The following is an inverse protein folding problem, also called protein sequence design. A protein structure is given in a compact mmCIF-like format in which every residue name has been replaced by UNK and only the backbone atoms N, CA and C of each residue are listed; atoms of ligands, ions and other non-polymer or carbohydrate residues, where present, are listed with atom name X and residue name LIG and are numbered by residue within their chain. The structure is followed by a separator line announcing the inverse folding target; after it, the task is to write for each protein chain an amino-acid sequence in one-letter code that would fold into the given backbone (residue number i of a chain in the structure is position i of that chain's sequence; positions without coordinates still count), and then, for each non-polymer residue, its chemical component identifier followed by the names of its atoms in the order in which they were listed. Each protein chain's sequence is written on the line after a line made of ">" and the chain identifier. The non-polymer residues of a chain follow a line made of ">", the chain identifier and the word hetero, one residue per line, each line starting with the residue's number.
data_IF_775065434145
#
_entry.id   IF_775065434145
#
_cell.length_a   1.000
_cell.length_b   1.000
_cell.length_c   1.000
_cell.angle_alpha   90.00
_cell.angle_beta   90.00
_cell.angle_gamma   90.00
#
_symmetry.space_group_name_H-M   'P 1'
#
loop_
_entity.id
_entity.type
_entity.pdbx_description
1 polymer ?
#
# COMPACT_ATOMS: atom_id res chain seq x y z
N UNK A 1 -10.05 9.41 15.59
CA UNK A 1 -10.33 8.48 14.66
C UNK A 1 -9.15 7.93 13.76
N UNK A 2 -8.94 6.90 13.35
CA UNK A 2 -8.39 6.22 12.48
C UNK A 2 -7.80 6.91 11.33
N UNK A 3 -6.46 7.03 10.65
CA UNK A 3 -5.86 7.69 9.30
C UNK A 3 -5.37 6.45 8.77
N UNK A 4 -5.22 6.61 7.23
CA UNK A 4 -4.42 6.15 6.79
C UNK A 4 -3.38 7.32 6.11
N UNK A 5 -2.07 7.10 5.76
CA UNK A 5 -0.77 7.88 5.81
C UNK A 5 0.17 7.81 4.57
N UNK A 6 0.37 8.35 3.56
CA UNK A 6 1.14 8.21 2.81
C UNK A 6 2.33 8.80 3.53
N UNK A 7 3.44 8.52 3.12
CA UNK A 7 5.02 9.17 3.43
C UNK A 7 5.72 9.38 2.10
N UNK A 8 6.23 10.39 1.52
CA UNK A 8 7.50 10.43 0.96
C UNK A 8 8.78 9.87 1.11
N UNK A 9 9.41 8.80 0.70
CA UNK A 9 10.76 8.20 0.50
C UNK A 9 11.79 9.21 0.02
N UNK A 10 12.37 10.12 0.65
CA UNK A 10 13.69 10.44 0.31
C UNK A 10 14.99 9.31 -0.71
N UNK A 11 15.60 9.95 -1.40
CA UNK A 11 16.81 8.74 -1.82
C UNK A 11 18.06 8.42 -0.12
N UNK A 12 17.73 9.28 0.87
CA UNK A 12 18.71 9.09 1.64
C UNK A 12 18.09 10.14 3.03
N UNK A 13 17.93 9.66 4.04
CA UNK A 13 17.03 10.04 5.25
C UNK A 13 16.20 9.60 5.59
N UNK A 14 15.50 10.43 6.61
CA UNK A 14 13.66 9.93 6.97
C UNK A 14 12.83 10.18 5.89
N UNK A 15 11.85 8.79 6.30
CA UNK A 15 10.74 9.16 5.14
C UNK A 15 9.61 9.78 6.04
N UNK A 16 9.44 10.93 5.62
CA UNK A 16 8.54 12.22 5.31
C UNK A 16 6.79 11.85 5.29
N UNK A 17 5.64 11.86 6.24
CA UNK A 17 4.37 12.06 5.77
C UNK A 17 4.29 12.98 5.30
N UNK A 18 3.64 12.88 3.79
CA UNK A 18 2.89 13.18 2.88
C UNK A 18 1.57 14.00 2.80
N UNK A 19 0.50 12.76 3.09
CA UNK A 19 -0.71 13.23 3.30
C UNK A 19 -1.44 12.36 4.43
N UNK A 20 -2.40 12.75 5.02
CA UNK A 20 -3.10 11.76 5.64
C UNK A 20 -4.59 11.35 5.50
N UNK A 21 -5.61 10.45 5.45
CA UNK A 21 -6.58 9.89 4.90
C UNK A 21 -7.39 9.68 6.23
N UNK A 22 -8.51 10.65 7.14
CA UNK A 22 -8.88 10.33 7.68
C UNK A 22 -10.01 9.08 7.69
N UNK A 23 -10.24 7.96 8.40
CA UNK A 23 -11.20 6.94 8.58
C UNK A 23 -10.29 5.49 7.92
N UNK A 24 -9.22 4.81 8.38
CA UNK A 24 -8.89 4.21 7.38
C UNK A 24 -9.41 3.01 7.07
N UNK A 25 -10.83 2.69 7.75
CA UNK A 25 -11.63 1.26 7.38
C UNK A 25 -11.72 1.75 5.51
N UNK A 26 -11.91 3.05 5.08
CA UNK A 26 -11.76 3.64 3.67
C UNK A 26 -10.77 3.14 2.68
N UNK A 27 -9.81 2.87 3.35
CA UNK A 27 -8.36 2.65 2.58
C UNK A 27 -8.22 0.91 2.51
N UNK A 28 -7.26 0.29 2.58
CA UNK A 28 -7.11 -0.95 2.71
C UNK A 28 -7.99 -2.20 3.09
N UNK A 29 -8.81 -1.77 4.13
CA UNK A 29 -9.89 -2.63 4.65
C UNK A 29 -10.96 -2.71 3.53
N UNK A 30 -11.19 -1.35 2.54
CA UNK A 30 -12.55 -1.28 1.58
C UNK A 30 -12.39 -2.38 0.31
N UNK A 31 -10.70 -2.21 0.11
CA UNK A 31 -9.71 -2.66 -1.01
C UNK A 31 -9.99 -4.47 -0.64
N UNK A 32 -9.50 -4.68 0.60
CA UNK A 32 -9.75 -6.61 0.92
C UNK A 32 -11.42 -6.53 1.01
N UNK A 33 -12.01 -6.14 1.37
CA UNK A 33 -13.14 -6.93 1.25
C UNK A 33 -14.29 -6.68 -0.17
N UNK A 34 -13.67 -5.43 -1.03
CA UNK A 34 -14.27 -5.22 -2.53
C UNK A 34 -13.60 -6.38 -3.19
N UNK A 35 -12.36 -6.99 -2.98
CA UNK A 35 -11.67 -7.72 -3.43
C UNK A 35 -12.38 -9.11 -3.40
N UNK A 36 -12.43 -9.32 -1.90
CA UNK A 36 -13.15 -10.63 -1.46
C UNK A 36 -14.43 -10.97 -2.04
N UNK A 37 -15.31 -9.94 -2.23
CA UNK A 37 -16.60 -9.93 -3.04
C UNK A 37 -16.29 -10.27 -4.58
N UNK A 38 -15.67 -9.68 -5.09
CA UNK A 38 -15.06 -9.58 -6.63
C UNK A 38 -14.86 -11.02 -6.83
N UNK A 39 -13.91 -11.57 -6.15
CA UNK A 39 -13.11 -12.49 -6.86
C UNK A 39 -13.62 -13.77 -5.81
N UNK A 40 -13.49 -13.96 -4.75
CA UNK A 40 -13.55 -15.09 -3.84
C UNK A 40 -15.58 -15.17 -3.38
N UNK A 41 -16.38 -14.61 -4.07
CA UNK A 41 -17.88 -14.66 -3.72
C UNK A 41 -17.90 -14.21 -2.33
N UNK A 42 -17.21 -14.33 -1.42
CA UNK A 42 -17.76 -13.22 0.17
C UNK A 42 -16.89 -12.35 0.58
N UNK A 43 -17.27 -11.45 2.07
CA UNK A 43 -16.87 -10.47 2.29
C UNK A 43 -15.31 -10.63 3.18
N UNK A 44 -14.90 -9.78 3.47
CA UNK A 44 -13.70 -9.93 3.78
C UNK A 44 -13.76 -9.89 5.81
N UNK A 45 -15.16 -9.40 6.00
CA UNK A 45 -15.08 -9.59 7.78
C UNK A 45 -15.43 -11.54 7.81
N UNK A 46 -16.15 -11.82 6.34
CA UNK A 46 -16.34 -13.92 6.68
C UNK A 46 -15.19 -14.28 6.76
N UNK A 47 -14.02 -13.89 5.85
CA UNK A 47 -12.65 -14.38 6.04
C UNK A 47 -11.48 -13.94 7.52
N UNK A 48 -12.18 -12.79 7.69
CA UNK A 48 -11.70 -13.01 9.11
C UNK A 48 -12.06 -12.98 9.78
N UNK A 49 -13.43 -13.62 10.26
CA UNK A 49 -14.44 -14.37 11.15
C UNK A 49 -13.43 -15.86 11.93
N UNK A 50 -13.31 -16.24 10.24
CA UNK A 50 -12.46 -17.87 9.89
C UNK A 50 -11.40 -17.78 10.14
N UNK A 51 -10.76 -16.80 10.97
CA UNK A 51 -9.19 -16.27 10.86
C UNK A 51 -8.22 -16.57 9.59
N UNK A 52 -8.85 -16.43 8.61
CA UNK A 52 -8.49 -16.94 7.50
C UNK A 52 -8.25 -15.66 6.12
N UNK A 53 -7.76 -14.83 6.21
CA UNK A 53 -7.53 -13.66 5.57
C UNK A 53 -6.39 -14.00 4.38
N UNK A 54 -5.61 -15.10 4.27
CA UNK A 54 -4.78 -15.42 3.09
C UNK A 54 -5.19 -15.63 1.79
N UNK A 55 -6.07 -16.38 1.72
CA UNK A 55 -7.07 -15.91 0.26
C UNK A 55 -7.59 -14.76 -0.58
N UNK A 56 -7.68 -13.41 0.40
CA UNK A 56 -7.75 -12.29 0.12
C UNK A 56 -6.77 -11.84 -0.29
N UNK A 57 -5.59 -11.79 0.46
CA UNK A 57 -4.45 -11.17 0.44
C UNK A 57 -3.66 -11.90 -0.79
N UNK A 58 -3.60 -12.94 -1.08
CA UNK A 58 -3.42 -13.71 -2.24
C UNK A 58 -3.70 -13.73 -3.72
N UNK A 59 -4.85 -13.06 -3.92
CA UNK A 59 -5.50 -11.92 -4.90
C UNK A 59 -4.27 -11.24 -5.42
N UNK A 60 -3.26 -10.47 -4.96
CA UNK A 60 -2.13 -10.25 -6.28
C UNK A 60 -1.38 -10.58 -6.84
N UNK A 61 -1.44 -11.97 -6.33
CA UNK A 61 -0.85 -13.19 -6.66
C UNK A 61 -1.38 -14.17 -7.88
N UNK A 62 -2.86 -13.81 -7.76
CA UNK A 62 -3.76 -14.38 -8.67
C UNK A 62 -3.42 -13.81 -10.84
N UNK A 63 -2.73 -14.36 -11.22
CA UNK A 63 -2.93 -13.73 -12.37
C UNK A 63 -4.12 -13.91 -13.61
N UNK A 64 -4.96 -14.42 -12.85
CA UNK A 64 -6.79 -14.31 -12.78
C UNK A 64 -7.23 -13.15 -12.76
N UNK A 65 -6.76 -12.13 -11.94
CA UNK A 65 -7.07 -11.32 -11.54
C UNK A 65 -6.51 -10.23 -11.70
N UNK A 66 -7.41 -9.18 -12.89
CA UNK A 66 -6.59 -7.99 -13.58
C UNK A 66 -5.53 -6.75 -12.73
N UNK A 67 -4.47 -6.77 -13.75
CA UNK A 67 -2.86 -6.33 -12.95
C UNK A 67 -3.50 -4.83 -12.16
N UNK A 68 -4.14 -3.95 -12.49
CA UNK A 68 -4.32 -2.76 -11.77
C UNK A 68 -5.57 -3.48 -10.57
N UNK A 69 -6.04 -4.64 -10.39
CA UNK A 69 -6.51 -4.82 -8.83
C UNK A 69 -5.53 -5.42 -8.34
N UNK A 70 -4.84 -6.24 -8.62
CA UNK A 70 -3.34 -6.79 -7.87
C UNK A 70 -2.57 -5.76 -7.48
N UNK A 71 -2.20 -4.54 -8.14
CA UNK A 71 -1.37 -3.53 -7.56
C UNK A 71 -1.95 -2.62 -6.54
N UNK A 72 -3.56 -2.59 -6.80
CA UNK A 72 -3.99 -1.82 -5.21
C UNK A 72 -3.94 -2.88 -4.53
N UNK A 73 -4.10 -4.02 -4.26
CA UNK A 73 -4.27 -4.82 -3.27
C UNK A 73 -2.87 -5.21 -2.89
N UNK A 74 -1.86 -4.96 -3.41
CA UNK A 74 -0.19 -4.73 -2.87
C UNK A 74 0.25 -3.71 -2.43
N UNK A 75 -0.64 -2.85 -3.00
CA UNK A 75 0.07 -1.28 -2.14
C UNK A 75 -0.97 -1.32 -0.72
N UNK A 76 -1.68 -1.97 -0.19
CA UNK A 76 -2.18 -2.51 1.09
C UNK A 76 -1.70 -2.91 2.12
N UNK A 77 -0.52 -3.79 1.98
CA UNK A 77 0.24 -4.53 2.88
C UNK A 77 1.51 -3.70 3.42
N UNK A 78 1.67 -4.38 4.27
CA UNK A 78 2.67 -3.55 5.73
C UNK A 78 4.23 -3.64 4.77
N UNK A 79 5.00 -2.67 4.85
CA UNK A 79 6.45 -2.44 4.22
C UNK A 79 7.01 -2.60 3.22
N UNK A 80 5.67 -1.78 2.58
CA UNK A 80 5.54 -1.79 0.98
C UNK A 80 5.87 -0.32 0.64
N UNK A 81 6.83 -0.40 -1.09
CA UNK A 81 7.29 0.62 -1.81
C UNK A 81 7.06 0.77 -3.24
N UNK A 82 6.56 1.92 -3.13
CA UNK A 82 6.69 2.05 -4.86
C UNK A 82 7.82 3.40 -5.06
N UNK A 83 8.96 2.95 -6.12
CA UNK A 83 9.82 3.70 -6.39
C UNK A 83 9.10 4.63 -7.47
N UNK A 84 9.50 5.95 -7.82
CA UNK A 84 8.87 7.43 -8.49
C UNK A 84 8.63 6.55 -9.61
N UNK A 85 9.95 5.68 -10.34
CA UNK A 85 9.41 5.62 -12.34
C UNK A 85 8.08 5.01 -12.27
N UNK A 86 7.65 4.22 -11.19
CA UNK A 86 6.67 3.04 -10.96
C UNK A 86 4.88 3.82 -10.84
N UNK A 87 5.39 5.14 -9.87
CA UNK A 87 4.43 5.92 -9.42
C UNK A 87 3.12 6.27 -10.29
N UNK A 88 3.53 6.91 -11.66
CA UNK A 88 2.46 6.42 -12.63
C UNK A 88 1.51 5.53 -13.03
N UNK A 89 2.68 4.71 -13.15
CA UNK A 89 1.87 2.76 -12.94
C UNK A 89 0.76 2.72 -12.06
N UNK A 90 1.17 2.98 -10.89
CA UNK A 90 0.00 3.02 -9.50
C UNK A 90 -0.75 3.70 -9.18
N UNK A 91 -0.70 5.04 -10.01
CA UNK A 91 -1.89 5.84 -9.99
C UNK A 91 -2.95 5.38 -11.04
N UNK A 92 -2.78 4.95 -12.16
CA UNK A 92 -3.17 4.35 -13.14
C UNK A 92 -4.08 3.29 -12.60
N UNK A 93 -3.64 2.62 -11.93
CA UNK A 93 -3.90 1.11 -11.16
C UNK A 93 -5.19 1.77 -10.83
N UNK A 94 -4.84 2.63 -9.55
CA UNK A 94 -5.74 3.09 -8.53
C UNK A 94 -7.18 3.80 -9.46
N UNK A 95 -7.11 4.38 -10.68
CA UNK A 95 -7.72 4.99 -11.46
C UNK A 95 -8.94 4.14 -11.88
N UNK A 96 -8.23 2.64 -12.70
CA UNK A 96 -8.76 1.51 -13.26
C UNK A 96 -9.35 0.90 -11.81
N UNK A 97 -8.91 0.66 -10.62
CA UNK A 97 -9.92 0.35 -9.79
C UNK A 97 -10.65 1.24 -9.19
N UNK A 98 -10.89 2.57 -9.00
CA UNK A 98 -12.06 3.19 -8.78
C UNK A 98 -12.88 3.42 -10.15
N UNK A 99 -12.98 3.15 -11.52
CA UNK A 99 -13.97 2.73 -12.31
C UNK A 99 -14.48 1.54 -12.38
N UNK A 100 -13.77 0.06 -12.12
CA UNK A 100 -14.37 -1.17 -11.85
C UNK A 100 -15.02 -1.05 -10.39
N UNK A 101 -14.89 -0.36 -9.44
CA UNK A 101 -15.80 -0.49 -7.66
C UNK A 101 -16.52 0.43 -7.45
N UNK A 102 -17.99 0.47 -7.18
CA UNK A 102 -18.81 1.00 -7.09
C UNK A 102 -18.40 2.22 -5.95
N UNK A 103 -17.73 1.67 -4.62
CA UNK A 103 -17.59 2.66 -3.63
C UNK A 103 -15.34 2.62 -3.96
N UNK A 104 -15.09 3.24 -4.13
CA UNK A 104 -13.30 3.29 -4.17
C UNK A 104 -13.25 3.54 -2.92
N UNK A 105 -13.63 4.29 -2.04
CA UNK A 105 -12.82 4.99 -0.62
C UNK A 105 -12.20 5.88 -1.09
N UNK A 106 -11.16 6.17 -0.48
CA UNK A 106 -9.94 7.17 -0.46
C UNK A 106 -9.11 7.05 -1.86
N UNK A 107 -9.28 5.69 -2.30
CA UNK A 107 -8.42 5.50 -4.00
C UNK A 107 -8.36 6.37 -4.56
N UNK A 108 -9.30 7.08 -4.93
CA UNK A 108 -9.36 8.29 -5.86
C UNK A 108 -8.39 9.49 -5.48
N UNK A 109 -8.51 9.68 -4.20
CA UNK A 109 -7.65 11.03 -3.60
C UNK A 109 -6.08 10.41 -2.99
N UNK A 110 -6.02 9.10 -2.93
CA UNK A 110 -4.38 8.74 -2.81
C UNK A 110 -3.62 8.85 -4.31
N UNK A 111 -4.86 8.52 -5.47
CA UNK A 111 -4.16 8.04 -6.30
C UNK A 111 -3.60 9.81 -7.08
N UNK A 112 -4.48 10.96 -6.61
CA UNK A 112 -3.90 12.02 -6.55
C UNK A 112 -2.70 12.99 -5.73
N UNK A 113 -2.68 12.11 -4.90
CA UNK A 113 -1.50 12.02 -3.75
C UNK A 113 -0.28 11.56 -4.31
N UNK A 114 -0.34 10.71 -5.18
CA UNK A 114 0.56 9.79 -5.90
C UNK A 114 1.17 10.33 -6.70
N UNK A 115 0.41 10.80 -7.53
CA UNK A 115 0.52 12.03 -8.97
C UNK A 115 1.58 13.36 -8.47
N UNK A 116 1.01 14.02 -7.18
CA UNK A 116 1.92 14.92 -6.63
C UNK A 116 3.29 14.71 -6.38
N UNK A 117 3.16 13.61 -5.44
CA UNK A 117 4.65 12.94 -5.29
C UNK A 117 5.51 12.63 -6.43
N UNK A 118 5.00 12.34 -8.04
CA UNK A 118 5.87 11.77 -9.13
C UNK A 118 6.09 13.11 -9.42
N UNK A 119 5.77 14.45 -9.43
CA UNK A 119 6.19 15.64 -9.97
C UNK A 119 7.22 15.84 -8.64
N UNK A 120 7.57 15.69 -7.90
CA UNK A 120 8.71 15.75 -6.76
C UNK A 120 9.94 15.17 -6.96
N UNK A 121 10.79 15.81 -6.95
CA UNK A 121 12.39 15.44 -7.23
C UNK A 121 13.10 14.56 -6.16
N UNK A 122 12.74 15.09 -5.26
CA UNK A 122 13.60 14.45 -3.91
C UNK A 122 12.54 13.31 -3.51
N UNK A 123 11.34 13.03 -4.14
CA UNK A 123 10.77 11.53 -4.00
C UNK A 123 11.40 10.65 -4.51
N UNK A 124 12.17 9.83 -3.89
CA UNK A 124 12.73 8.61 -4.45
C UNK A 124 11.19 7.05 -4.42
N UNK A 125 10.70 7.42 -3.65
CA UNK A 125 9.23 6.49 -3.32
C UNK A 125 8.63 6.79 -2.77
N UNK A 126 7.24 5.98 -2.73
CA UNK A 126 6.00 6.66 -1.38
C UNK A 126 5.98 4.99 -0.91
N UNK A 127 4.94 5.25 0.51
CA UNK A 127 5.07 3.94 1.25
C UNK A 127 3.58 4.41 2.21
N UNK A 128 2.87 3.57 2.59
CA UNK A 128 1.43 3.78 3.66
C UNK A 128 1.94 2.99 4.51
N UNK A 129 1.46 4.08 5.62
CA UNK A 129 0.56 3.30 7.27
C UNK A 129 -0.80 3.38 6.93
N UNK A 130 -1.19 1.81 6.92
CA UNK A 130 -2.78 1.96 6.51
C UNK A 130 -3.34 2.15 7.75
N UNK A 131 -3.03 1.93 8.84
CA UNK A 131 -4.03 2.47 9.97
C UNK A 131 -2.87 3.20 11.22
N UNK A 132 -3.81 3.96 11.62
CA UNK A 132 -2.74 4.65 13.01
C UNK A 132 -3.05 3.83 14.60
N UNK A 133 -4.02 2.62 13.71
CA UNK A 133 -4.32 2.11 15.72
C UNK A 133 -2.86 1.30 15.94
N UNK A 134 -2.22 0.79 14.84
CA UNK A 134 -1.32 -0.12 15.23
C UNK A 134 -0.13 0.29 15.03
N UNK A 135 1.17 -0.07 16.03
CA UNK A 135 2.31 0.38 15.35
C UNK A 135 2.84 1.26 13.59
N UNK A 136 3.24 1.74 13.94
CA UNK A 136 4.05 2.33 12.58
C UNK A 136 5.24 1.61 11.88
N UNK A 137 4.56 1.40 11.02
CA UNK A 137 5.75 0.02 10.36
C UNK A 137 7.11 0.85 9.67
N UNK A 138 6.80 2.67 9.47
CA UNK A 138 8.12 2.84 9.49
C UNK A 138 8.93 3.92 10.74
N UNK A 139 8.66 3.22 11.38
CA UNK A 139 9.62 3.36 13.06
C UNK A 139 10.14 2.37 13.15
N UNK A 140 11.77 2.90 13.07
CA UNK A 140 12.93 1.76 13.55
C UNK A 140 13.41 2.06 15.27
N UNK A 141 13.12 0.43 16.13
CA UNK A 141 13.83 0.81 17.22
C UNK A 141 14.98 0.52 17.63
N UNK A 142 15.36 1.41 18.55
CA UNK A 142 16.30 2.11 18.94
C UNK A 142 16.93 1.59 20.23
N UNK A 143 17.46 0.17 20.33
CA UNK A 143 17.73 0.22 22.15
C UNK A 143 18.87 1.00 22.54
N UNK A 144 19.25 1.67 22.01
CA UNK A 144 20.82 2.22 22.46
C UNK A 144 20.35 3.42 23.13
N UNK A 145 19.04 3.76 22.82
CA UNK A 145 18.20 5.64 23.43
C UNK A 145 17.25 5.35 23.81
N UNK A 146 16.62 3.76 23.70
CA UNK A 146 14.97 3.52 24.53
C UNK A 146 14.15 4.18 23.24
N UNK A 147 14.49 4.59 22.56
CA UNK A 147 13.17 5.51 21.43
C UNK A 147 13.14 4.73 19.89
N UNK A 148 12.62 5.47 18.87
CA UNK A 148 12.64 5.32 17.62
C UNK A 148 12.98 6.16 16.79
N UNK A 149 13.46 5.66 15.82
CA UNK A 149 13.43 6.83 14.74
C UNK A 149 12.83 6.44 13.92
N UNK A 150 12.26 7.47 12.71
CA UNK A 150 11.63 7.62 11.21
C UNK A 150 12.52 6.35 10.62
N UNK A 151 12.53 5.65 9.54
CA UNK A 151 12.61 4.89 8.71
C UNK A 151 13.76 5.40 7.36
N UNK A 152 15.00 5.07 6.95
CA UNK A 152 15.42 5.94 6.40
C UNK A 152 16.03 4.45 5.09
N UNK A 153 15.47 4.45 3.73
CA UNK A 153 15.69 3.26 2.67
C UNK A 153 17.56 3.68 2.31
N UNK A 154 17.87 4.48 3.16
CA UNK A 154 19.47 4.45 2.73
C UNK A 154 20.08 3.11 3.68
N UNK A 155 19.13 3.03 4.36
CA UNK A 155 20.44 2.14 5.64
C UNK A 155 19.41 0.93 6.11
N UNK A 156 17.85 1.24 6.26
CA UNK A 156 17.39 0.30 6.48
C UNK A 156 16.87 -0.55 5.17
N UNK A 157 16.14 -2.08 5.10
CA UNK A 157 16.06 -3.02 4.68
C UNK A 157 14.73 -3.87 4.30
N UNK A 158 14.13 -3.81 5.57
CA UNK A 158 12.91 -4.05 5.78
C UNK A 158 11.87 -4.03 4.58
N UNK A 159 11.76 -3.08 4.07
CA UNK A 159 10.67 -3.24 2.85
C UNK A 159 10.75 -3.77 1.66
N UNK A 160 9.90 -3.73 0.99
CA UNK A 160 9.88 -4.75 -0.17
C UNK A 160 9.09 -3.45 -1.32
N UNK A 161 10.08 -3.74 -2.45
CA UNK A 161 8.99 -2.56 -3.99
C UNK A 161 8.42 -3.47 -4.28
N UNK A 162 6.67 -3.05 -4.04
CA UNK A 162 5.94 -3.54 -4.79
C UNK A 162 6.34 -4.56 -6.62
N UNK A 163 6.36 -3.36 -7.58
CA UNK A 163 6.57 -4.15 -8.83
C UNK A 163 7.89 -4.43 -8.92
N UNK A 164 8.95 -4.81 -8.05
CA UNK A 164 10.29 -5.73 -7.94
C UNK A 164 9.74 -7.12 -7.55
N UNK A 165 8.37 -7.53 -7.01
CA UNK A 165 8.09 -8.22 -6.68
C UNK A 165 6.77 -8.91 -7.70
N UNK A 166 6.07 -7.87 -8.34
CA UNK A 166 5.06 -8.04 -9.15
C UNK A 166 6.28 -9.00 -10.37
N UNK A 167 6.92 -8.51 -10.89
CA UNK A 167 7.61 -9.02 -12.03
C UNK A 167 8.30 -10.44 -11.84
N UNK A 168 8.73 -10.60 -10.68
CA UNK A 168 8.85 -11.27 -10.01
C UNK A 168 8.48 -12.46 -10.13
N UNK A 169 7.02 -12.65 -9.66
CA UNK A 169 6.22 -13.13 -9.53
C UNK A 169 5.42 -13.58 -11.57
N UNK A 170 6.15 -12.43 -12.15
CA UNK A 170 5.52 -12.27 -13.93
C UNK A 170 7.05 -14.10 -14.38
N UNK A 171 7.79 -13.09 -13.63
CA UNK A 171 9.28 -13.78 -14.38
C UNK A 171 9.45 -15.23 -14.03
N UNK A 172 8.35 -16.22 -12.73
CA UNK A 172 9.13 -17.33 -11.93
C UNK A 172 8.00 -18.67 -12.70
N UNK A 173 7.89 -18.05 -14.54
CA UNK A 173 7.02 -19.43 -15.08
C UNK A 173 8.22 -19.60 -15.98
#
# INVERSE_FOLDING_TARGET
>A
MSRTTIYLVPKSGPVRVFREFSNAFRGAWLVWDSMAKRYLGLDAVEYMIADNLQPVWDLWKDRAVPEAHRIVMASTFDAVMVKRENLERLAAAFDQYAMDFADPGHIPAEAAAVRELAGMDECFAVCWQQTSVSADVWRVWMPEVEDSRPYDVSIDNEHWFLFDALEALEAAE
#
